data_IF_040354726394
#
_entry.id   IF_040354726394
#
_cell.length_a   1.000
_cell.length_b   1.000
_cell.length_c   1.000
_cell.angle_alpha   90.00
_cell.angle_beta   90.00
_cell.angle_gamma   90.00
#
_symmetry.space_group_name_H-M   'P 1'
#
loop_
_entity.id
_entity.type
_entity.pdbx_description
1 polymer ?
#
# COMPACT_ATOMS: atom_id res chain seq x y z
N UNK A 1 8.19 -18.30 -4.59
CA UNK A 1 8.72 -16.79 -4.25
C UNK A 1 7.55 -16.38 -3.77
N UNK A 2 6.64 -16.13 -3.68
CA UNK A 2 4.81 -15.30 -3.27
C UNK A 2 5.04 -15.85 -1.74
N UNK A 3 5.36 -17.07 -1.38
CA UNK A 3 5.09 -17.53 0.04
C UNK A 3 6.38 -17.08 1.24
N UNK A 4 7.21 -16.98 0.74
CA UNK A 4 8.49 -16.14 1.23
C UNK A 4 7.79 -14.84 1.38
N UNK A 5 7.77 -14.48 0.56
CA UNK A 5 7.42 -12.92 0.86
C UNK A 5 6.03 -12.31 1.94
N UNK A 6 5.02 -13.58 1.65
CA UNK A 6 3.86 -12.99 3.08
C UNK A 6 4.48 -13.65 4.40
N UNK A 7 5.33 -14.81 4.26
CA UNK A 7 6.26 -15.20 5.51
C UNK A 7 7.07 -13.99 6.54
N UNK A 8 7.63 -13.71 5.37
CA UNK A 8 8.13 -11.99 5.72
C UNK A 8 7.21 -11.14 6.32
N UNK A 9 6.47 -11.07 5.59
CA UNK A 9 5.26 -9.80 6.02
C UNK A 9 4.37 -10.26 7.30
N UNK A 10 4.20 -11.50 8.03
CA UNK A 10 3.67 -11.92 9.34
C UNK A 10 4.75 -12.06 10.14
N UNK A 11 6.03 -12.09 9.84
CA UNK A 11 6.72 -12.22 10.85
C UNK A 11 6.71 -10.38 11.20
N UNK A 12 7.45 -9.50 9.97
CA UNK A 12 7.01 -8.33 10.43
C UNK A 12 5.65 -7.67 11.11
N UNK A 13 4.81 -8.50 11.01
CA UNK A 13 3.31 -8.28 12.07
C UNK A 13 3.38 -8.80 12.82
N UNK A 14 3.91 -9.54 13.58
CA UNK A 14 4.51 -10.36 15.00
C UNK A 14 5.72 -9.28 15.87
N UNK A 15 6.24 -9.11 15.53
CA UNK A 15 7.22 -8.55 15.84
C UNK A 15 6.58 -6.68 15.88
N UNK A 16 5.86 -6.26 15.39
CA UNK A 16 5.45 -4.27 15.34
C UNK A 16 4.15 -4.76 15.81
N UNK A 17 3.86 -4.14 17.33
CA UNK A 17 2.31 -4.08 17.88
C UNK A 17 1.40 -2.93 16.95
N UNK A 18 2.02 -2.40 16.32
CA UNK A 18 1.16 -1.01 15.70
C UNK A 18 1.41 -1.28 14.44
N UNK A 19 2.07 -2.21 13.18
CA UNK A 19 2.04 -2.98 11.77
C UNK A 19 0.93 -4.16 11.89
N UNK A 20 0.07 -3.97 10.79
CA UNK A 20 -1.75 -4.67 10.97
C UNK A 20 -1.22 -5.48 9.39
N UNK A 21 -0.98 -6.51 9.06
CA UNK A 21 -0.95 -6.89 7.68
C UNK A 21 -2.13 -7.89 7.56
N UNK A 22 -2.96 -7.62 6.25
CA UNK A 22 -4.23 -8.19 6.71
C UNK A 22 -4.33 -8.65 4.88
N UNK A 23 -4.85 -10.10 4.65
CA UNK A 23 -5.14 -10.25 3.21
C UNK A 23 -6.30 -10.00 2.42
N UNK A 24 -6.61 -8.78 2.09
CA UNK A 24 -7.99 -8.56 0.89
C UNK A 24 -8.09 -9.26 -0.13
N UNK A 25 -9.44 -10.02 -0.47
CA UNK A 25 -9.68 -10.34 -1.82
C UNK A 25 -9.97 -9.44 -2.80
N UNK A 26 -10.02 -9.92 -3.81
CA UNK A 26 -10.19 -9.19 -4.90
C UNK A 26 -9.72 -7.66 -5.08
N UNK A 27 -9.17 -7.32 -4.78
CA UNK A 27 -7.99 -5.92 -4.49
C UNK A 27 -7.43 -5.84 -5.15
N UNK A 28 -6.81 -4.57 -6.58
CA UNK A 28 -5.76 -4.51 -6.69
C UNK A 28 -5.53 -3.01 -6.54
N UNK A 29 -5.86 -2.30 -5.81
CA UNK A 29 -5.57 -1.18 -4.99
C UNK A 29 -4.28 -0.94 -4.75
N UNK A 30 -3.41 0.28 -5.17
CA UNK A 30 -1.85 1.01 -4.50
C UNK A 30 -2.27 1.89 -4.15
N UNK A 31 -2.97 1.92 -2.64
CA UNK A 31 -2.66 3.38 -2.49
C UNK A 31 -1.64 3.77 -0.67
N UNK A 32 -1.24 5.03 -0.35
CA UNK A 32 -1.04 5.35 0.99
C UNK A 32 -1.73 6.18 1.28
N UNK A 33 -1.90 6.20 2.66
CA UNK A 33 -2.41 6.87 3.25
C UNK A 33 -1.69 7.47 4.48
N UNK A 34 -2.13 8.34 5.08
CA UNK A 34 -1.21 9.18 5.97
C UNK A 34 -2.01 10.20 6.71
N UNK A 35 -2.91 9.50 8.17
CA UNK A 35 -3.84 10.45 8.52
C UNK A 35 -4.21 11.65 7.67
N UNK A 36 -4.54 12.79 8.07
CA UNK A 36 -5.21 14.07 7.24
C UNK A 36 -4.17 14.39 6.39
N UNK A 37 -2.85 14.35 6.36
CA UNK A 37 -2.04 14.68 5.72
C UNK A 37 -1.78 14.67 4.21
N UNK A 38 -1.81 13.28 3.70
CA UNK A 38 -1.88 13.34 2.00
C UNK A 38 -2.04 11.67 2.09
N UNK A 39 -3.05 11.51 0.90
CA UNK A 39 -3.21 10.23 0.26
C UNK A 39 -2.60 10.05 -1.21
N UNK A 40 -1.41 8.67 -1.31
CA UNK A 40 -1.39 8.47 -2.62
C UNK A 40 -2.04 7.28 -3.46
N UNK A 41 -2.63 7.52 -4.48
CA UNK A 41 -2.99 6.43 -5.41
C UNK A 41 -2.38 6.72 -6.76
N UNK A 42 -1.95 4.93 -6.99
CA UNK A 42 -1.05 4.86 -8.07
C UNK A 42 -1.17 3.77 -8.70
N UNK A 43 -0.97 3.35 -9.98
CA UNK A 43 -0.32 2.47 -10.75
C UNK A 43 0.57 1.28 -10.15
N UNK A 44 1.78 2.27 -9.67
CA UNK A 44 2.98 1.69 -9.09
C UNK A 44 2.83 0.78 -8.04
N UNK A 45 3.18 -0.54 -7.83
CA UNK A 45 2.86 -0.99 -6.76
C UNK A 45 4.49 -1.27 -5.86
N UNK A 46 4.05 -0.89 -5.06
CA UNK A 46 5.27 -0.41 -3.73
C UNK A 46 6.00 -1.70 -3.16
N UNK A 47 5.82 -3.01 -3.37
CA UNK A 47 6.51 -4.06 -3.11
C UNK A 47 7.57 -4.24 -4.68
N UNK A 48 7.02 -3.67 -5.54
CA UNK A 48 8.24 -4.02 -6.57
C UNK A 48 9.23 -3.47 -6.96
N UNK A 49 9.37 -2.06 -6.01
CA UNK A 49 10.21 -1.39 -5.54
C UNK A 49 11.59 -1.73 -5.46
N UNK A 50 12.69 -2.44 -6.39
CA UNK A 50 13.90 -3.36 -5.57
C UNK A 50 15.39 -1.90 -5.55
N UNK A 51 15.08 -0.87 -5.50
CA UNK A 51 16.07 0.14 -6.05
C UNK A 51 17.10 -0.38 -7.08
N UNK A 52 17.21 -1.13 -7.75
CA UNK A 52 18.03 -1.76 -8.49
C UNK A 52 17.98 -1.22 -10.06
N UNK A 53 19.40 -0.51 -10.42
CA UNK A 53 19.76 0.78 -11.34
C UNK A 53 19.86 -0.20 -12.74
N UNK A 54 19.79 -1.14 -12.53
CA UNK A 54 19.72 -2.29 -13.99
C UNK A 54 18.17 -3.06 -14.56
N UNK A 55 17.40 -2.20 -13.47
CA UNK A 55 15.96 -2.65 -14.02
C UNK A 55 15.39 -1.70 -15.16
N UNK A 56 14.66 -1.43 -15.93
CA UNK A 56 13.95 -0.96 -16.97
C UNK A 56 13.25 -0.25 -16.52
N UNK A 57 13.43 1.19 -17.17
CA UNK A 57 12.28 2.35 -16.57
C UNK A 57 11.01 1.81 -17.03
N UNK A 58 10.37 2.04 -15.99
CA UNK A 58 8.19 1.95 -15.91
C UNK A 58 8.02 3.69 -15.76
N UNK A 59 7.46 3.80 -17.01
CA UNK A 59 6.44 5.02 -16.54
C UNK A 59 5.59 4.55 -16.16
N UNK A 60 5.20 4.95 -14.52
CA UNK A 60 4.18 4.85 -14.00
C UNK A 60 3.52 5.80 -13.40
N UNK A 61 1.99 6.02 -13.57
CA UNK A 61 1.44 7.50 -12.73
C UNK A 61 0.66 7.20 -11.85
N UNK A 62 0.21 8.43 -11.02
CA UNK A 62 -0.21 8.43 -9.61
C UNK A 62 -0.21 9.42 -9.43
N UNK A 63 -1.08 10.03 -8.31
CA UNK A 63 -1.70 11.08 -7.80
C UNK A 63 -0.95 11.74 -5.75
N UNK A 64 -0.63 12.56 -6.25
CA UNK A 64 -0.65 13.02 -4.38
C UNK A 64 -1.96 13.91 -3.50
N UNK A 65 -3.09 13.30 -3.20
CA UNK A 65 -4.13 13.79 -3.03
C UNK A 65 -3.67 14.66 -1.29
N UNK A 66 -4.35 15.76 -1.21
CA UNK A 66 -4.35 16.80 0.02
C UNK A 66 -5.31 17.27 0.56
N UNK A 67 -6.67 17.00 -0.17
CA UNK A 67 -8.13 16.90 0.13
C UNK A 67 -8.55 16.19 1.50
N UNK A 68 -8.70 16.99 2.77
CA UNK A 68 -8.88 16.16 4.12
C UNK A 68 -10.38 15.37 4.03
N UNK A 69 -11.02 15.55 3.26
CA UNK A 69 -12.74 14.80 3.28
C UNK A 69 -11.90 13.74 2.27
N UNK A 70 -11.09 13.90 1.18
CA UNK A 70 -11.29 13.11 0.05
C UNK A 70 -10.11 11.93 0.66
N UNK A 71 -9.02 12.33 1.63
CA UNK A 71 -8.27 11.46 1.93
C UNK A 71 -8.70 10.39 3.36
N UNK A 72 -10.08 10.84 4.13
CA UNK A 72 -10.62 10.63 4.62
C UNK A 72 -11.63 9.13 4.08
N UNK A 73 -12.43 9.45 3.18
CA UNK A 73 -13.35 8.72 2.18
C UNK A 73 -12.58 7.51 1.65
N UNK A 74 -10.98 7.58 1.44
CA UNK A 74 -10.07 7.02 0.82
C UNK A 74 -9.69 5.84 1.86
N UNK A 75 -9.82 6.58 3.43
CA UNK A 75 -9.27 5.73 4.68
C UNK A 75 -10.70 4.89 4.83
N UNK A 76 -11.49 5.51 4.84
CA UNK A 76 -12.67 4.24 4.96
C UNK A 76 -13.17 3.74 4.30
N UNK A 77 -13.11 3.58 2.73
CA UNK A 77 -12.79 2.95 1.65
C UNK A 77 -12.01 1.80 1.98
N UNK A 78 -10.85 2.16 2.10
CA UNK A 78 -10.12 1.01 2.46
C UNK A 78 -9.98 -0.14 3.74
N UNK A 79 -10.46 0.32 4.55
CA UNK A 79 -10.88 -0.10 6.05
C UNK A 79 -11.93 -0.97 5.74
N UNK A 80 -12.99 -0.75 4.79
CA UNK A 80 -14.34 -1.61 4.40
C UNK A 80 -13.78 -2.64 3.80
N UNK A 81 -12.46 -3.06 2.70
CA UNK A 81 -12.00 -3.86 2.63
C UNK A 81 -11.54 -5.41 3.21
N UNK A 82 -11.30 -4.70 4.57
CA UNK A 82 -10.71 -5.93 5.58
C UNK A 82 -11.29 -6.04 6.65
N UNK A 83 -12.58 -5.04 7.03
CA UNK A 83 -14.13 -5.66 8.34
C UNK A 83 -14.71 -6.75 7.22
#
# INVERSE_FOLDING_TARGET
MMIKSIKQLENLKANYKNLLFDKTENSHRKQIICDDKFAIVTRFNFLSFRADPNLTYRDELGVIIRDKQTIEDLFNSGINLIS
#
